data_IF_779513534163
#
_entry.id   IF_779513534163
#
_cell.length_a   1.000
_cell.length_b   1.000
_cell.length_c   1.000
_cell.angle_alpha   90.00
_cell.angle_beta   90.00
_cell.angle_gamma   90.00
#
_symmetry.space_group_name_H-M   'P 1'
#
loop_
_entity.id
_entity.type
_entity.pdbx_description
1 polymer ?
#
# COMPACT_ATOMS: atom_id res chain seq x y z
N UNK A 1 -8.69 -28.95 -28.18
CA UNK A 1 -8.17 -28.19 -27.42
C UNK A 1 -8.35 -26.79 -26.88
N UNK A 2 -8.45 -26.73 -25.84
CA UNK A 2 -8.84 -24.76 -24.93
C UNK A 2 -7.56 -24.63 -24.95
N UNK A 3 -7.12 -23.38 -24.90
CA UNK A 3 -4.95 -23.00 -24.61
C UNK A 3 -5.56 -23.51 -23.10
N UNK A 4 -4.15 -24.17 -22.22
CA UNK A 4 -3.88 -23.81 -21.09
C UNK A 4 -4.17 -22.57 -20.46
N UNK A 5 -5.36 -22.12 -19.83
CA UNK A 5 -5.46 -20.52 -19.34
C UNK A 5 -4.07 -20.64 -18.53
N UNK A 6 -3.48 -19.39 -18.63
CA UNK A 6 -2.04 -19.18 -17.73
C UNK A 6 -2.86 -18.24 -16.69
N UNK A 7 -2.03 -18.44 -15.73
CA UNK A 7 -3.08 -17.22 -14.49
C UNK A 7 -1.63 -16.39 -14.14
N UNK A 8 -1.18 -15.52 -14.39
CA UNK A 8 -0.38 -14.61 -14.26
C UNK A 8 -0.41 -14.25 -12.54
N UNK A 9 0.53 -14.26 -12.00
CA UNK A 9 0.47 -13.38 -10.50
C UNK A 9 0.80 -12.06 -10.58
N UNK A 10 0.73 -11.18 -9.91
CA UNK A 10 1.16 -9.54 -10.12
C UNK A 10 0.68 -9.16 -8.38
N UNK A 11 1.74 -8.21 -8.28
CA UNK A 11 1.98 -7.22 -7.00
C UNK A 11 2.24 -6.16 -7.26
N UNK A 12 1.97 -5.03 -6.69
CA UNK A 12 1.82 -3.79 -6.79
C UNK A 12 2.75 -3.35 -5.39
N UNK A 13 4.16 -2.67 -5.38
CA UNK A 13 4.51 -2.62 -4.06
C UNK A 13 5.72 -1.47 -3.97
N UNK A 14 6.01 -0.48 -3.33
CA UNK A 14 7.66 0.33 -3.19
C UNK A 14 8.53 -0.67 -3.18
N UNK A 15 9.14 -1.29 -4.31
CA UNK A 15 10.70 -1.82 -4.00
C UNK A 15 11.69 -0.98 -3.58
N UNK A 16 11.76 0.16 -3.56
CA UNK A 16 13.02 0.54 -3.69
C UNK A 16 13.24 1.53 -2.28
N UNK A 17 11.58 2.13 -1.54
CA UNK A 17 11.12 3.02 -0.45
C UNK A 17 11.44 4.75 -1.00
N UNK A 18 11.19 4.97 -2.60
CA UNK A 18 11.17 6.05 -3.02
C UNK A 18 9.97 6.36 -3.17
N UNK A 19 8.94 5.82 -2.97
CA UNK A 19 7.36 5.82 -3.05
C UNK A 19 6.73 6.15 -4.57
N UNK A 20 7.16 5.63 -5.12
CA UNK A 20 6.71 5.35 -6.46
C UNK A 20 6.47 3.51 -6.44
N UNK A 21 5.74 3.15 -7.17
CA UNK A 21 4.81 1.89 -6.95
C UNK A 21 5.31 1.13 -7.99
N UNK A 22 5.93 0.43 -7.99
CA UNK A 22 6.38 -0.85 -9.04
C UNK A 22 4.92 -1.98 -9.61
N UNK A 23 5.23 -2.26 -10.75
CA UNK A 23 4.31 -3.45 -10.52
C UNK A 23 5.55 -4.40 -10.96
N UNK A 24 5.25 -5.64 -10.41
CA UNK A 24 5.59 -7.14 -10.69
C UNK A 24 4.68 -8.27 -10.80
N UNK A 25 5.08 -8.88 -12.25
CA UNK A 25 4.43 -9.69 -12.37
C UNK A 25 5.30 -11.11 -12.71
N UNK A 26 4.97 -12.37 -12.47
CA UNK A 26 4.82 -13.48 -12.84
C UNK A 26 3.92 -14.19 -14.20
N UNK A 27 4.61 -14.93 -14.88
CA UNK A 27 4.37 -15.52 -16.30
C UNK A 27 3.63 -16.71 -15.95
N UNK A 28 3.43 -17.19 -15.22
CA UNK A 28 2.69 -18.73 -14.83
C UNK A 28 3.71 -20.29 -15.87
N UNK A 29 3.04 -20.97 -16.05
CA UNK A 29 4.06 -22.11 -16.42
C UNK A 29 4.81 -23.05 -15.45
N UNK A 30 4.93 -24.23 -15.98
CA UNK A 30 5.98 -25.28 -15.55
C UNK A 30 7.07 -25.01 -15.73
N UNK A 31 7.76 -24.10 -16.49
CA UNK A 31 8.89 -23.69 -16.47
C UNK A 31 9.31 -22.77 -15.93
N UNK A 32 10.64 -22.28 -15.67
CA UNK A 32 11.60 -21.25 -14.62
C UNK A 32 11.44 -20.10 -15.38
N UNK A 33 10.68 -19.16 -15.74
CA UNK A 33 10.60 -17.78 -16.51
C UNK A 33 11.01 -16.67 -15.26
N UNK A 34 11.84 -15.76 -15.81
CA UNK A 34 11.97 -14.29 -15.24
C UNK A 34 11.47 -13.54 -14.85
N UNK A 35 11.27 -12.56 -13.59
CA UNK A 35 10.13 -12.10 -13.24
C UNK A 35 10.26 -10.45 -14.19
N UNK A 36 9.09 -9.95 -14.94
CA UNK A 36 8.75 -8.81 -15.02
C UNK A 36 8.31 -7.64 -14.45
N UNK A 37 9.05 -6.79 -14.07
CA UNK A 37 8.95 -4.98 -13.67
C UNK A 37 8.82 -3.93 -14.15
N UNK A 38 7.95 -3.57 -13.82
CA UNK A 38 7.32 -2.16 -15.10
C UNK A 38 7.43 -1.15 -13.62
N UNK A 39 8.21 0.09 -13.82
CA UNK A 39 8.90 1.34 -13.04
C UNK A 39 7.67 2.73 -13.99
N UNK A 40 6.95 2.78 -13.34
CA UNK A 40 6.65 4.65 -13.75
C UNK A 40 8.12 5.25 -13.82
N UNK A 41 8.28 5.64 -14.87
CA UNK A 41 9.53 6.72 -15.09
C UNK A 41 8.77 7.82 -15.55
N UNK A 42 8.36 8.52 -14.73
CA UNK A 42 7.72 10.15 -15.40
C UNK A 42 8.18 11.08 -14.44
N UNK A 43 8.31 12.34 -14.73
CA UNK A 43 8.80 13.58 -13.63
C UNK A 43 7.44 13.71 -12.76
N UNK A 44 6.59 13.07 -13.07
CA UNK A 44 5.30 13.37 -12.41
C UNK A 44 5.40 12.51 -11.40
N UNK A 45 5.92 11.28 -11.24
CA UNK A 45 6.11 10.42 -9.44
C UNK A 45 7.34 10.68 -8.81
N UNK A 46 8.14 11.82 -9.33
CA UNK A 46 9.71 11.89 -8.90
C UNK A 46 9.51 12.85 -7.95
N UNK A 47 8.11 13.73 -7.99
CA UNK A 47 8.32 15.13 -7.06
C UNK A 47 6.98 15.04 -6.87
N UNK A 48 6.39 14.26 -5.90
CA UNK A 48 4.99 14.16 -5.14
C UNK A 48 4.96 13.43 -4.24
N UNK A 49 4.26 14.27 -2.87
CA UNK A 49 4.46 13.91 -1.62
C UNK A 49 3.72 12.47 -1.63
N UNK A 50 4.12 11.77 -1.04
CA UNK A 50 3.34 10.07 -0.58
C UNK A 50 3.29 10.73 0.78
N UNK A 51 2.55 9.13 1.27
CA UNK A 51 2.77 8.59 2.37
C UNK A 51 2.24 6.44 2.70
N UNK A 52 3.35 6.36 3.31
CA UNK A 52 3.40 5.09 3.21
C UNK A 52 2.73 4.44 5.04
N UNK A 53 1.77 3.48 5.31
CA UNK A 53 1.27 2.96 6.25
C UNK A 53 1.29 1.57 6.58
N UNK A 54 1.91 1.07 7.59
CA UNK A 54 2.14 -0.01 7.60
C UNK A 54 0.95 0.03 9.33
N UNK A 55 0.12 -0.81 9.00
CA UNK A 55 -0.77 -0.95 10.14
C UNK A 55 -0.87 -2.71 10.99
N UNK A 56 -0.22 -2.75 12.80
CA UNK A 56 0.22 -3.93 13.04
C UNK A 56 -1.04 -4.45 14.27
N UNK A 57 -1.39 -5.23 14.33
CA UNK A 57 -2.20 -6.03 15.13
C UNK A 57 -1.51 -5.94 16.54
N UNK A 58 -1.78 -6.62 17.49
CA UNK A 58 -1.76 -6.46 19.02
C UNK A 58 -0.13 -7.20 18.87
N UNK A 59 -0.05 -8.18 18.14
CA UNK A 59 0.93 -9.19 17.99
C UNK A 59 2.07 -9.06 16.79
N UNK A 60 1.98 -7.59 16.36
CA UNK A 60 3.27 -7.54 15.17
C UNK A 60 2.70 -7.92 14.05
N UNK A 61 1.91 -8.38 13.48
CA UNK A 61 1.58 -9.02 12.18
C UNK A 61 0.57 -7.91 11.15
N UNK A 62 0.53 -7.88 10.15
CA UNK A 62 -0.11 -7.19 9.26
C UNK A 62 -1.79 -7.11 9.90
N UNK A 63 -2.27 -5.79 10.21
CA UNK A 63 -3.51 -5.78 10.81
C UNK A 63 -4.88 -5.44 8.95
N UNK A 64 -4.61 -6.96 8.88
CA UNK A 64 -5.41 -7.50 7.81
C UNK A 64 -7.47 -6.66 7.76
N UNK A 65 -8.06 -6.31 7.30
CA UNK A 65 -8.85 -5.86 7.44
C UNK A 65 -9.21 -4.23 7.47
N UNK A 66 -8.14 -4.20 8.00
CA UNK A 66 -8.13 -2.46 8.82
C UNK A 66 -8.26 -1.15 7.84
N UNK A 67 -8.99 0.12 8.32
CA UNK A 67 -9.10 0.61 7.12
C UNK A 67 -8.17 2.28 7.54
N UNK A 68 -7.70 2.22 6.68
CA UNK A 68 -6.81 3.42 7.10
C UNK A 68 -7.43 4.87 6.26
N UNK A 69 -7.69 5.79 6.72
CA UNK A 69 -8.37 7.07 6.70
C UNK A 69 -7.33 8.38 6.30
N UNK A 70 -6.80 8.93 5.39
CA UNK A 70 -5.92 9.82 5.64
C UNK A 70 -6.89 10.89 5.06
N UNK A 71 -6.29 12.26 6.05
CA UNK A 71 -7.32 13.03 5.59
C UNK A 71 -6.41 14.16 5.35
N UNK A 72 -6.16 15.08 4.03
CA UNK A 72 -5.72 16.22 3.75
C UNK A 72 -6.04 17.32 3.67
N UNK A 73 -5.48 18.60 3.43
CA UNK A 73 -6.01 20.02 3.11
C UNK A 73 -7.29 19.99 1.29
N UNK A 74 -7.03 19.13 0.57
CA UNK A 74 -7.93 18.79 -0.16
C UNK A 74 -8.61 17.79 -0.06
N UNK A 75 -9.53 16.94 0.75
CA UNK A 75 -10.19 16.01 1.04
C UNK A 75 -9.83 14.66 1.88
N UNK A 76 -10.44 13.76 1.51
CA UNK A 76 -9.88 12.44 2.24
C UNK A 76 -9.69 11.12 1.07
N UNK A 77 -8.31 10.51 1.54
CA UNK A 77 -8.58 8.96 1.28
C UNK A 77 -8.48 7.28 1.82
N UNK A 78 -9.18 6.87 1.75
CA UNK A 78 -9.23 5.40 2.50
C UNK A 78 -8.87 4.24 1.72
N UNK A 79 -7.78 3.44 2.68
CA UNK A 79 -7.45 2.39 2.26
C UNK A 79 -8.19 1.59 3.37
N UNK A 80 -7.93 -0.08 2.34
CA UNK A 80 -8.17 -1.38 3.84
C UNK A 80 -7.36 -1.84 3.17
N UNK A 81 -6.32 -2.49 4.40
CA UNK A 81 -5.24 -3.56 4.69
C UNK A 81 -5.84 -4.56 3.97
N UNK A 82 -6.25 -5.16 2.72
CA UNK A 82 -6.17 -6.08 1.87
C UNK A 82 -5.45 -7.61 2.97
N UNK A 83 -6.66 -8.47 2.29
CA UNK A 83 -6.56 -10.16 2.96
C UNK A 83 -5.88 -10.73 1.59
N UNK A 84 -6.39 -10.27 0.18
CA UNK A 84 -6.25 -10.91 -1.15
C UNK A 84 -6.25 -9.83 -2.24
N UNK A 85 -5.13 -9.95 -2.85
CA UNK A 85 -4.93 -9.06 -3.44
C UNK A 85 -5.24 -9.28 -5.27
N UNK A 86 -5.17 -10.41 -5.86
CA UNK A 86 -5.45 -10.72 -7.15
C UNK A 86 -5.45 -12.73 -7.04
N UNK A 87 -5.55 -13.41 -8.01
CA UNK A 87 -5.35 -14.49 -7.87
C UNK A 87 -4.16 -14.88 -7.98
N UNK A 88 -3.91 -15.74 -6.98
CA UNK A 88 -2.51 -16.57 -6.18
C UNK A 88 -1.49 -15.62 -6.14
N UNK A 89 -1.92 -14.21 -5.47
CA UNK A 89 -0.94 -13.22 -5.02
C UNK A 89 -1.35 -12.38 -4.23
N UNK A 90 -0.32 -11.99 -3.45
CA UNK A 90 -0.76 -10.81 -2.45
C UNK A 90 0.00 -9.47 -1.98
N UNK A 91 -0.78 -8.36 -2.68
CA UNK A 91 0.16 -7.24 -2.87
C UNK A 91 0.27 -6.71 -0.85
N UNK A 92 1.09 -6.02 -1.15
CA UNK A 92 2.30 -5.47 -0.12
C UNK A 92 0.51 -4.82 0.92
N UNK A 93 0.49 -5.45 2.35
CA UNK A 93 -0.32 -5.27 3.24
C UNK A 93 0.13 -3.79 4.45
N UNK A 94 0.12 -2.74 3.00
CA UNK A 94 0.50 -1.12 3.41
C UNK A 94 -0.82 -0.51 3.00
N UNK A 95 -1.11 0.81 3.66
CA UNK A 95 -1.78 0.85 2.81
C UNK A 95 -1.29 2.96 2.25
N UNK A 96 -1.32 2.71 0.92
CA UNK A 96 -0.21 3.65 0.52
C UNK A 96 -1.06 5.15 -0.44
N UNK A 97 -0.86 6.28 -0.30
CA UNK A 97 -1.54 7.36 -0.29
C UNK A 97 -0.47 8.20 -1.34
N UNK A 98 -0.91 8.67 -2.12
CA UNK A 98 -0.31 10.09 -2.67
C UNK A 98 -0.83 11.08 -2.20
N UNK A 99 -0.29 12.01 -1.76
CA UNK A 99 -0.42 13.54 -1.06
C UNK A 99 0.04 14.46 -1.97
N UNK A 100 0.88 14.75 -3.19
CA UNK A 100 1.32 15.33 -4.13
C UNK A 100 1.82 17.11 -3.27
N UNK A 101 1.29 17.95 -3.83
CA UNK A 101 1.45 19.15 -2.99
C UNK A 101 0.57 19.32 -2.02
N UNK A 102 -0.48 18.47 -1.41
CA UNK A 102 -1.11 19.15 -0.48
C UNK A 102 -0.73 18.54 0.80
N UNK A 103 -1.27 19.06 2.38
CA UNK A 103 -0.72 19.07 3.74
C UNK A 103 -1.38 18.11 4.50
N UNK A 104 -0.64 16.78 4.56
CA UNK A 104 -1.69 15.98 5.32
C UNK A 104 -2.06 16.42 6.77
N UNK A 105 -3.03 16.57 7.41
CA UNK A 105 -4.03 17.10 8.63
C UNK A 105 -4.08 15.62 9.48
N UNK A 106 -4.13 14.76 9.55
CA UNK A 106 -5.04 13.60 10.36
C UNK A 106 -5.15 12.01 9.44
N UNK A 107 -4.34 11.26 10.56
CA UNK A 107 -4.84 9.83 9.77
C UNK A 107 -6.00 8.93 10.95
N UNK A 108 -6.20 8.35 10.39
CA UNK A 108 -7.08 7.53 11.32
C UNK A 108 -7.03 6.16 10.93
N UNK A 109 -6.94 4.93 11.89
CA UNK A 109 -7.04 3.77 11.77
C UNK A 109 -8.06 3.33 12.60
N UNK A 110 -8.98 2.37 12.16
CA UNK A 110 -9.38 1.89 12.59
C UNK A 110 -9.59 0.19 12.47
N UNK A 111 -9.34 -0.60 13.12
CA UNK A 111 -9.12 -2.13 13.19
C UNK A 111 -9.97 -3.03 13.03
N UNK A 112 -10.53 -4.29 12.22
CA UNK A 112 -11.75 -4.91 12.59
C UNK A 112 -12.40 -5.54 13.76
N UNK A 113 -11.55 -5.42 14.94
CA UNK A 113 -12.43 -5.33 16.13
C UNK A 113 -12.97 -4.09 16.76
N UNK A 114 -12.73 -3.17 15.94
CA UNK A 114 -13.59 -1.80 16.10
C UNK A 114 -12.65 -0.49 16.82
N UNK A 115 -11.51 -1.50 17.00
CA UNK A 115 -10.34 -0.48 18.10
C UNK A 115 -10.04 0.90 16.82
N UNK A 116 -10.22 1.66 17.52
CA UNK A 116 -10.02 3.10 16.86
C UNK A 116 -8.32 3.79 17.00
N UNK A 117 -7.58 4.73 16.18
CA UNK A 117 -7.05 5.13 17.02
C UNK A 117 -6.35 6.86 16.08
N UNK A 118 -6.19 7.47 16.15
CA UNK A 118 -6.29 9.21 15.25
C UNK A 118 -4.90 9.82 15.66
N UNK A 119 -4.19 10.17 14.43
CA UNK A 119 -3.01 10.68 14.94
C UNK A 119 -3.12 11.86 13.59
N UNK A 120 -2.35 13.37 14.64
CA UNK A 120 -2.39 14.48 13.98
C UNK A 120 -1.41 14.23 12.65
N UNK A 121 -1.52 14.99 11.96
CA UNK A 121 -0.34 14.60 10.97
C UNK A 121 0.82 15.88 10.82
N UNK A 122 1.63 16.30 10.50
CA UNK A 122 2.26 17.73 9.99
C UNK A 122 3.31 17.13 8.55
N UNK A 123 3.49 18.33 8.33
CA UNK A 123 3.93 18.33 7.18
C UNK A 123 5.32 17.42 6.54
N UNK A 124 5.97 17.46 8.15
CA UNK A 124 7.17 16.67 8.44
C UNK A 124 6.67 14.91 7.72
N UNK A 125 5.24 14.90 7.76
CA UNK A 125 4.63 12.91 7.80
C UNK A 125 4.84 12.75 6.29
N UNK A 126 5.19 13.80 5.40
CA UNK A 126 5.44 13.05 4.02
C UNK A 126 6.62 12.71 3.52
N UNK A 127 7.07 12.06 2.28
CA UNK A 127 7.69 11.08 1.63
C UNK A 127 8.11 10.26 2.68
N UNK A 128 7.34 9.62 4.11
CA UNK A 128 8.03 8.31 4.71
C UNK A 128 7.01 6.90 4.96
N UNK A 129 7.17 5.67 5.59
CA UNK A 129 6.71 4.99 5.80
C UNK A 129 6.79 5.21 7.31
N UNK A 130 5.13 4.74 8.07
CA UNK A 130 4.92 5.25 9.13
C UNK A 130 4.39 3.69 9.53
N UNK A 131 4.54 3.62 10.86
CA UNK A 131 3.96 2.35 11.66
C UNK A 131 2.93 2.74 12.52
N UNK A 132 1.86 2.27 12.42
CA UNK A 132 0.78 2.19 13.31
C UNK A 132 0.53 0.91 13.95
N UNK A 133 0.90 0.72 15.47
CA UNK A 133 0.56 0.04 16.11
C UNK A 133 -0.87 -0.33 16.87
N UNK A 134 -1.54 -1.00 16.87
CA UNK A 134 -2.95 -1.72 17.63
C UNK A 134 -2.76 -0.77 19.05
N UNK A 135 -3.66 -0.27 19.90
CA UNK A 135 -3.92 0.53 20.65
C UNK A 135 -3.85 -0.70 21.71
N UNK A 136 -3.62 -1.01 22.61
CA UNK A 136 -3.21 -1.71 23.76
C UNK A 136 -4.72 -1.74 24.41
#
# INVERSE_FOLDING_TARGET
>A
MWPSQIFPGCAVTDLNGDGILEMILTHGDSTIEPLSIFTPLTDKALNRGWLRVRVLTQQGAPARGAKVTLHTSRGRQARIIDTGSGYLCQMEPVAHFGIDCDIPVRLEVLWPDTKFKVLNLEASNVNMEMIVSHPR
#
